data_IF_330214053940
#
_entry.id   IF_330214053940
#
_cell.length_a   1.000
_cell.length_b   1.000
_cell.length_c   1.000
_cell.angle_alpha   90.00
_cell.angle_beta   90.00
_cell.angle_gamma   90.00
#
_symmetry.space_group_name_H-M   'P 1'
#
loop_
_entity.id
_entity.type
_entity.pdbx_description
1 polymer ?
#
# COMPACT_ATOMS: atom_id res chain seq x y z
N UNK A 1 -1.53 0.81 0.65
CA UNK A 1 -0.03 0.43 1.34
C UNK A 1 0.74 1.35 0.79
N UNK A 2 1.50 2.07 1.31
CA UNK A 2 2.21 3.27 1.10
C UNK A 2 3.84 2.86 0.94
N UNK A 3 4.51 3.10 0.68
CA UNK A 3 6.21 2.52 0.70
C UNK A 3 6.72 3.08 2.61
N UNK A 4 5.84 4.14 2.84
CA UNK A 4 6.06 4.34 3.98
C UNK A 4 5.16 4.10 5.04
N UNK A 5 5.37 3.46 6.63
CA UNK A 5 4.25 3.73 7.37
C UNK A 5 3.97 4.83 7.70
N UNK A 6 3.06 5.82 6.98
CA UNK A 6 2.06 6.62 6.98
C UNK A 6 1.95 6.85 8.87
N UNK A 7 1.42 5.76 8.86
CA UNK A 7 0.33 5.97 10.27
C UNK A 7 1.78 6.38 11.63
N UNK A 8 2.89 5.58 11.68
CA UNK A 8 3.97 5.61 12.58
C UNK A 8 4.44 7.07 12.26
N UNK A 9 5.02 7.39 10.82
CA UNK A 9 5.02 8.60 10.60
C UNK A 9 4.63 10.06 10.92
N UNK A 10 3.24 10.03 10.80
CA UNK A 10 1.80 10.73 11.50
C UNK A 10 2.37 10.45 13.00
N UNK A 11 2.09 9.45 13.96
CA UNK A 11 2.36 9.62 15.18
C UNK A 11 3.44 10.17 15.58
N UNK A 12 4.99 9.83 15.06
CA UNK A 12 5.85 10.74 15.38
C UNK A 12 5.74 12.03 14.94
N UNK A 13 5.26 12.81 14.18
CA UNK A 13 5.18 13.92 13.27
C UNK A 13 3.90 14.82 14.69
N UNK A 14 3.18 14.03 14.98
CA UNK A 14 2.31 14.30 16.26
C UNK A 14 2.92 14.82 17.66
N UNK A 15 3.96 14.22 18.28
CA UNK A 15 4.45 14.19 18.82
C UNK A 15 5.61 15.68 19.23
N UNK A 16 5.59 15.98 18.03
CA UNK A 16 6.58 17.62 17.81
C UNK A 16 5.14 18.79 17.86
N UNK A 17 4.14 18.37 17.68
CA UNK A 17 2.63 18.95 18.22
C UNK A 17 2.39 19.45 19.48
N UNK A 18 3.11 21.05 19.59
CA UNK A 18 3.43 21.76 20.94
C UNK A 18 1.60 22.08 21.51
N UNK A 19 1.24 21.03 22.39
CA UNK A 19 0.15 21.21 23.31
C UNK A 19 -1.50 20.78 22.78
N UNK A 20 -1.87 19.84 23.05
CA UNK A 20 -3.25 19.71 22.46
C UNK A 20 -4.45 20.72 22.63
N UNK A 21 -4.15 21.58 24.33
CA UNK A 21 -4.80 21.86 24.66
C UNK A 21 -5.16 23.96 24.34
N UNK A 22 -3.70 23.98 23.73
CA UNK A 22 -4.09 25.77 22.83
C UNK A 22 -4.89 25.87 21.77
N UNK A 23 -5.43 24.79 21.47
CA UNK A 23 -6.36 24.27 19.81
C UNK A 23 -7.83 25.59 20.36
N UNK A 24 -8.26 26.24 21.06
CA UNK A 24 -9.46 27.16 21.65
C UNK A 24 -9.15 28.61 21.43
N UNK A 25 -7.62 28.89 21.16
CA UNK A 25 -7.36 30.16 20.93
C UNK A 25 -7.75 30.70 19.08
N UNK A 26 -7.77 31.99 18.83
CA UNK A 26 -8.00 32.25 17.60
C UNK A 26 -6.98 32.14 16.59
N UNK A 27 -7.14 32.20 15.66
CA UNK A 27 -5.92 31.73 14.58
C UNK A 27 -4.72 33.02 14.77
N UNK A 28 -5.02 34.19 15.49
CA UNK A 28 -3.95 34.81 15.61
C UNK A 28 -2.65 34.26 16.65
N UNK A 29 -3.01 33.66 17.10
CA UNK A 29 -2.46 33.12 18.82
C UNK A 29 -1.84 31.06 18.75
N UNK A 30 -1.94 30.95 17.14
CA UNK A 30 -1.35 29.50 16.92
C UNK A 30 0.27 29.61 16.46
N UNK A 31 1.15 28.50 17.11
CA UNK A 31 2.20 29.00 16.78
C UNK A 31 2.79 28.58 15.65
N UNK A 32 3.89 29.11 14.39
CA UNK A 32 4.46 28.64 13.58
C UNK A 32 4.72 27.23 13.34
N UNK A 33 5.20 26.41 14.50
CA UNK A 33 5.64 25.32 14.51
C UNK A 33 4.34 24.24 14.44
N UNK A 34 3.27 24.92 15.06
CA UNK A 34 1.84 23.92 15.19
C UNK A 34 1.27 24.04 13.82
N UNK A 35 0.77 25.19 13.01
CA UNK A 35 0.89 25.64 11.51
C UNK A 35 1.79 24.55 11.10
N UNK A 36 2.88 24.65 10.88
CA UNK A 36 3.37 23.68 9.95
C UNK A 36 3.61 21.88 10.37
N UNK A 37 3.48 21.55 11.93
CA UNK A 37 2.99 20.38 11.65
C UNK A 37 1.83 19.73 11.37
N UNK A 38 0.91 20.80 11.40
CA UNK A 38 -0.52 20.23 10.72
C UNK A 38 -0.29 20.25 9.52
N UNK A 39 0.03 21.43 8.37
CA UNK A 39 0.27 21.20 7.37
C UNK A 39 1.33 19.99 6.69
N UNK A 40 2.20 19.44 7.68
CA UNK A 40 3.10 18.42 6.95
C UNK A 40 2.27 17.10 7.50
N UNK A 41 1.85 17.09 8.48
CA UNK A 41 0.56 15.79 8.56
C UNK A 41 -0.44 15.94 7.60
N UNK A 42 -1.02 16.60 7.45
CA UNK A 42 -2.36 16.99 6.40
C UNK A 42 -1.59 16.63 4.86
N UNK A 43 -0.60 16.90 5.05
CA UNK A 43 0.04 16.41 2.93
C UNK A 43 0.36 15.04 3.12
N UNK A 44 0.70 14.68 4.36
CA UNK A 44 0.94 13.28 4.08
C UNK A 44 -0.11 12.38 4.22
N UNK A 45 -1.31 12.42 4.57
CA UNK A 45 -2.70 12.07 4.64
C UNK A 45 -3.35 12.43 3.28
N UNK A 46 -2.69 13.55 2.66
CA UNK A 46 -3.05 13.70 1.00
C UNK A 46 -2.23 12.75 -0.02
N UNK A 47 -1.41 12.37 0.30
CA UNK A 47 -0.47 11.62 -0.67
C UNK A 47 -1.28 10.36 -1.09
N UNK A 48 -1.20 10.49 -2.46
CA UNK A 48 -1.52 9.13 -3.19
C UNK A 48 -0.72 7.78 -2.60
N UNK A 49 -1.28 6.62 -2.29
CA UNK A 49 -0.62 5.70 -2.18
C UNK A 49 0.18 5.60 -3.36
N UNK A 50 1.18 4.81 -3.47
CA UNK A 50 2.35 4.59 -4.31
C UNK A 50 2.03 3.87 -5.79
N UNK A 51 1.48 2.86 -5.43
CA UNK A 51 0.61 2.12 -5.98
C UNK A 51 -1.08 1.73 -5.98
N UNK A 52 -1.76 1.74 -6.82
CA UNK A 52 -3.27 1.17 -6.69
C UNK A 52 -3.07 -0.34 -6.55
N UNK A 53 -3.55 -0.50 -5.72
CA UNK A 53 -3.61 -2.22 -4.89
C UNK A 53 -4.85 -2.80 -6.05
N UNK A 54 -5.63 -2.11 -6.23
CA UNK A 54 -6.63 -2.95 -7.23
C UNK A 54 -6.26 -3.05 -8.24
N UNK A 55 -5.49 -2.07 -8.88
CA UNK A 55 -4.70 -2.50 -9.91
C UNK A 55 -3.74 -3.25 -10.17
N UNK A 56 -3.14 -3.27 -9.27
CA UNK A 56 -1.81 -5.09 -9.12
C UNK A 56 -2.69 -6.03 -9.21
N UNK A 57 -3.53 -6.07 -8.28
CA UNK A 57 -4.48 -7.22 -8.25
C UNK A 57 -5.05 -7.84 -9.17
N UNK A 58 -5.55 -6.92 -10.13
CA UNK A 58 -6.09 -6.93 -11.30
C UNK A 58 -4.97 -7.54 -12.26
N UNK A 59 -4.38 -6.86 -12.48
CA UNK A 59 -2.93 -7.15 -13.21
C UNK A 59 -2.31 -8.83 -13.00
N UNK A 60 -2.24 -9.19 -11.96
CA UNK A 60 -1.98 -10.42 -11.25
C UNK A 60 -3.18 -11.53 -11.60
N UNK A 61 -4.15 -11.30 -11.38
CA UNK A 61 -5.37 -11.81 -11.54
C UNK A 61 -5.93 -12.37 -13.28
N UNK A 62 -4.76 -11.29 -14.17
CA UNK A 62 -5.11 -11.63 -14.82
C UNK A 62 -3.88 -12.62 -15.75
N UNK A 63 -2.27 -12.02 -15.40
CA UNK A 63 -1.80 -13.18 -15.35
C UNK A 63 -1.53 -14.38 -15.11
N UNK A 64 -2.46 -14.74 -13.85
CA UNK A 64 -2.60 -16.05 -13.35
C UNK A 64 -3.16 -16.76 -14.30
N UNK A 65 -5.08 -16.08 -14.80
CA UNK A 65 -5.49 -16.74 -15.44
C UNK A 65 -4.81 -17.42 -17.10
N UNK A 66 -3.50 -16.47 -17.95
CA UNK A 66 -3.02 -16.60 -18.94
C UNK A 66 -2.03 -17.93 -18.69
N UNK A 67 -1.62 -18.12 -17.45
CA UNK A 67 -0.76 -19.37 -17.15
C UNK A 67 -1.35 -20.50 -17.23
N UNK A 68 -2.58 -19.89 -16.50
CA UNK A 68 -3.71 -21.51 -16.30
C UNK A 68 -4.22 -22.13 -17.93
N UNK A 69 -4.33 -21.29 -18.24
CA UNK A 69 -4.63 -21.42 -19.71
C UNK A 69 -3.60 -21.73 -20.56
N UNK A 70 -2.16 -21.22 -20.08
CA UNK A 70 -1.05 -22.21 -21.19
C UNK A 70 -0.59 -23.22 -20.52
N UNK A 71 -1.10 -23.59 -19.00
CA UNK A 71 -0.63 -24.92 -18.32
C UNK A 71 -1.90 -26.36 -19.30
N UNK A 72 -3.17 -25.54 -20.07
CA UNK A 72 -4.17 -26.52 -20.85
C UNK A 72 -3.97 -26.97 -22.28
N UNK A 73 -3.07 -25.85 -22.57
CA UNK A 73 -3.03 -26.19 -24.30
C UNK A 73 -1.50 -26.59 -24.65
N UNK A 74 -0.96 -26.85 -23.77
CA UNK A 74 0.62 -27.59 -23.88
C UNK A 74 0.35 -28.91 -23.76
N UNK A 75 1.17 -29.57 -24.46
CA UNK A 75 1.28 -31.13 -24.23
C UNK A 75 2.57 -31.61 -23.60
N UNK A 76 3.61 -30.86 -23.55
CA UNK A 76 4.71 -31.55 -22.86
C UNK A 76 4.62 -31.33 -21.62
N UNK A 77 5.23 -32.27 -20.83
CA UNK A 77 4.49 -32.10 -19.55
C UNK A 77 5.91 -31.55 -18.81
N UNK A 78 6.85 -31.04 -19.03
CA UNK A 78 8.00 -29.83 -18.60
C UNK A 78 7.56 -28.80 -18.40
N UNK A 79 6.55 -28.25 -19.56
CA UNK A 79 6.12 -27.13 -19.77
C UNK A 79 5.18 -26.77 -18.92
N UNK A 80 4.43 -28.03 -18.95
CA UNK A 80 2.74 -27.87 -18.02
C UNK A 80 3.26 -28.00 -16.65
N UNK A 81 4.26 -28.19 -16.42
CA UNK A 81 4.40 -28.38 -14.80
C UNK A 81 4.92 -26.77 -14.35
N UNK A 82 6.14 -26.23 -15.43
CA UNK A 82 6.34 -24.83 -15.42
C UNK A 82 4.88 -23.34 -15.36
N UNK A 83 4.33 -23.95 -16.01
CA UNK A 83 3.01 -23.27 -16.43
C UNK A 83 2.00 -23.14 -14.96
N UNK A 84 1.48 -24.44 -14.35
CA UNK A 84 1.40 -24.32 -13.25
C UNK A 84 2.00 -23.92 -11.80
N UNK A 85 3.13 -23.92 -12.19
CA UNK A 85 4.56 -23.19 -10.82
C UNK A 85 4.10 -21.94 -10.43
N UNK A 86 4.21 -21.42 -12.10
CA UNK A 86 3.62 -19.62 -12.36
C UNK A 86 2.31 -19.22 -11.83
N UNK A 87 1.34 -20.08 -12.40
CA UNK A 87 0.20 -19.84 -11.66
C UNK A 87 -0.05 -19.85 -10.02
N UNK A 88 0.70 -20.70 -9.59
CA UNK A 88 0.98 -21.00 -8.17
C UNK A 88 1.73 -20.05 -7.45
N UNK A 89 2.56 -19.43 -8.19
CA UNK A 89 3.60 -18.35 -7.48
C UNK A 89 2.74 -16.90 -7.47
N UNK A 90 1.54 -16.89 -8.42
CA UNK A 90 0.79 -15.84 -8.73
C UNK A 90 -0.07 -15.92 -7.89
N UNK A 91 -0.44 -16.69 -7.19
CA UNK A 91 -1.69 -16.63 -6.16
C UNK A 91 -1.16 -16.69 -5.33
N UNK A 92 0.29 -16.95 -4.90
CA UNK A 92 0.91 -16.40 -3.28
C UNK A 92 1.19 -14.85 -3.57
N UNK A 93 1.35 -14.46 -4.40
CA UNK A 93 1.73 -12.80 -4.78
C UNK A 93 0.35 -12.32 -4.21
N UNK A 94 -1.01 -12.87 -4.79
CA UNK A 94 -2.11 -12.59 -4.72
C UNK A 94 -2.52 -12.24 -3.51
N UNK A 95 -2.51 -13.43 -2.43
CA UNK A 95 -2.68 -13.70 -0.74
C UNK A 95 -1.52 -12.51 -0.52
N UNK A 96 -0.20 -12.33 -0.51
CA UNK A 96 0.34 -11.79 -0.30
C UNK A 96 -0.42 -10.20 -0.26
N UNK A 97 -0.71 -9.72 -1.34
CA UNK A 97 -1.09 -7.91 -1.90
C UNK A 97 -2.28 -7.88 -1.64
N UNK A 98 -3.19 -8.82 -1.22
CA UNK A 98 -4.57 -8.82 -0.63
C UNK A 98 -4.41 -8.72 0.86
N UNK A 99 -3.59 -9.36 1.43
CA UNK A 99 -3.29 -9.42 2.66
C UNK A 99 -2.71 -8.05 3.74
N UNK A 100 -2.02 -7.13 2.47
CA UNK A 100 -1.50 -6.22 2.93
C UNK A 100 -0.16 -6.58 3.84
N UNK A 101 0.97 -7.83 3.17
CA UNK A 101 1.59 -7.95 3.32
C UNK A 101 2.46 -8.63 5.03
N UNK A 102 1.47 -8.42 5.63
CA UNK A 102 1.97 -8.74 6.95
C UNK A 102 1.68 -10.63 7.20
N UNK A 103 2.87 -11.19 7.60
CA UNK A 103 3.09 -12.12 7.84
C UNK A 103 2.08 -12.42 9.11
#
# INVERSE_FOLDING_TARGET
MRLIDADLLIEEMSKWYWDKERQKATEEDISPMDLFTHLAITTVQKQPTAYDVNRIVEQLEETKGIYSELSLIFRDNTEIKKYIGMEQAIALALEIVKGGGTE
#
